data_IF_375177712656
#
_entry.id   IF_375177712656
#
_cell.length_a   1.000
_cell.length_b   1.000
_cell.length_c   1.000
_cell.angle_alpha   90.00
_cell.angle_beta   90.00
_cell.angle_gamma   90.00
#
_symmetry.space_group_name_H-M   'P 1'
#
loop_
_entity.id
_entity.type
_entity.pdbx_description
1 polymer ?
#
# COMPACT_ATOMS: atom_id res chain seq x y z
N UNK A 1 32.23 -26.77 -23.59
CA UNK A 1 31.00 -26.24 -23.40
C UNK A 1 30.48 -26.26 -24.97
N UNK A 2 28.72 -27.55 -24.83
CA UNK A 2 28.74 -27.34 -25.88
C UNK A 2 27.35 -26.27 -26.19
N UNK A 3 27.51 -26.00 -27.26
CA UNK A 3 26.55 -24.74 -28.03
C UNK A 3 24.77 -25.28 -27.83
N UNK A 4 24.34 -24.15 -27.03
CA UNK A 4 22.92 -23.95 -26.79
C UNK A 4 21.67 -24.24 -27.87
N UNK A 5 21.69 -25.47 -28.07
CA UNK A 5 20.65 -25.05 -29.31
C UNK A 5 19.36 -24.19 -29.00
N UNK A 6 19.16 -23.64 -29.93
CA UNK A 6 18.52 -22.61 -30.06
C UNK A 6 17.34 -23.09 -30.72
N UNK A 7 15.99 -22.76 -30.00
CA UNK A 7 14.83 -23.46 -31.16
C UNK A 7 14.61 -22.33 -31.48
N UNK A 8 14.57 -22.17 -33.43
CA UNK A 8 14.24 -21.32 -34.09
C UNK A 8 12.44 -21.02 -34.24
N UNK A 9 11.62 -21.99 -33.57
CA UNK A 9 10.32 -21.39 -33.88
C UNK A 9 9.95 -20.46 -32.43
N UNK A 10 10.77 -20.73 -31.27
CA UNK A 10 10.73 -20.41 -30.23
C UNK A 10 11.07 -18.47 -30.40
N UNK A 11 12.08 -18.79 -31.24
CA UNK A 11 12.68 -17.33 -31.44
C UNK A 11 12.02 -16.33 -32.73
N UNK A 12 11.75 -17.03 -33.44
CA UNK A 12 10.53 -16.61 -34.18
C UNK A 12 9.34 -16.02 -33.37
N UNK A 13 8.41 -16.69 -32.58
CA UNK A 13 7.87 -16.35 -31.51
C UNK A 13 7.70 -15.47 -30.88
N UNK A 14 8.83 -15.33 -30.49
CA UNK A 14 9.56 -13.93 -29.35
C UNK A 14 9.79 -12.66 -30.29
N UNK A 15 10.41 -13.20 -31.34
CA UNK A 15 10.43 -11.43 -32.62
C UNK A 15 8.79 -11.02 -33.18
N UNK A 16 7.95 -11.63 -32.82
CA UNK A 16 6.99 -11.56 -33.64
C UNK A 16 5.79 -11.03 -32.38
N UNK A 17 6.69 -10.92 -30.88
CA UNK A 17 5.60 -10.56 -29.71
C UNK A 17 5.81 -8.46 -30.23
N UNK A 18 4.75 -8.04 -30.21
CA UNK A 18 4.73 -6.63 -30.34
C UNK A 18 5.38 -5.69 -28.73
N UNK A 19 7.13 -5.74 -28.81
CA UNK A 19 7.69 -5.03 -28.02
C UNK A 19 7.73 -3.74 -27.45
N UNK A 20 6.66 -2.78 -28.47
CA UNK A 20 5.60 -1.75 -28.14
C UNK A 20 5.00 -1.40 -27.25
N UNK A 21 3.96 -2.49 -26.98
CA UNK A 21 2.63 -2.66 -26.00
C UNK A 21 3.10 -3.33 -24.98
N UNK A 22 4.08 -4.14 -24.40
CA UNK A 22 5.06 -4.31 -23.25
C UNK A 22 5.45 -3.36 -22.58
N UNK A 23 5.86 -2.43 -23.58
CA UNK A 23 6.90 -1.15 -22.99
C UNK A 23 5.99 -0.25 -22.25
N UNK A 24 4.86 0.20 -23.09
CA UNK A 24 3.76 1.03 -22.84
C UNK A 24 2.94 0.73 -21.39
N UNK A 25 2.51 -0.81 -21.21
CA UNK A 25 1.46 -1.22 -19.92
C UNK A 25 2.70 -1.43 -18.76
N UNK A 26 4.06 -2.26 -18.97
CA UNK A 26 5.31 -1.81 -17.92
C UNK A 26 5.19 -0.33 -17.22
N UNK A 27 5.02 0.74 -18.20
CA UNK A 27 5.60 2.11 -17.66
C UNK A 27 4.21 2.85 -17.35
N UNK A 28 2.98 2.01 -17.74
CA UNK A 28 1.23 2.70 -16.86
C UNK A 28 1.79 2.43 -15.47
N UNK A 29 2.24 1.41 -15.40
CA UNK A 29 2.74 0.77 -13.55
C UNK A 29 3.67 1.24 -13.05
N UNK A 30 4.42 1.88 -13.80
CA UNK A 30 5.77 2.26 -12.80
C UNK A 30 5.33 3.44 -12.08
N UNK A 31 5.65 3.41 -11.07
CA UNK A 31 4.91 5.03 -10.25
C UNK A 31 4.17 5.25 -9.75
N UNK A 32 2.60 4.19 -9.96
CA UNK A 32 1.49 3.73 -9.32
C UNK A 32 1.92 3.14 -8.12
N UNK A 33 0.46 3.30 -7.17
CA UNK A 33 0.67 3.08 -5.96
C UNK A 33 0.19 1.11 -5.78
N UNK A 34 0.67 0.84 -5.26
CA UNK A 34 0.71 -0.58 -5.14
C UNK A 34 0.66 -1.04 -3.82
N UNK A 35 0.03 -2.17 -3.75
CA UNK A 35 -0.57 -2.16 -1.89
C UNK A 35 0.02 -3.58 -1.58
N UNK A 36 0.43 -3.78 -0.43
CA UNK A 36 1.26 -5.22 0.45
C UNK A 36 0.39 -5.83 1.35
N UNK A 37 -0.17 -7.40 1.82
CA UNK A 37 -0.80 -7.72 2.97
C UNK A 37 0.65 -8.14 3.90
N UNK A 38 1.96 -8.26 3.32
CA UNK A 38 2.97 -9.07 3.74
C UNK A 38 2.85 -8.54 5.24
N UNK A 39 2.99 -7.53 5.92
CA UNK A 39 2.87 -7.08 7.21
C UNK A 39 1.57 -6.67 7.55
N UNK A 40 0.36 -7.52 6.87
CA UNK A 40 -0.92 -7.24 7.93
C UNK A 40 -0.83 -7.90 9.17
N UNK A 41 -1.27 -7.33 10.23
CA UNK A 41 -1.64 -7.55 11.72
C UNK A 41 -2.75 -7.26 12.04
N UNK A 42 -4.08 -8.45 12.26
CA UNK A 42 -5.36 -8.76 12.52
C UNK A 42 -5.63 -9.04 14.04
N UNK A 43 -4.18 -9.40 14.99
CA UNK A 43 -4.70 -9.92 15.95
C UNK A 43 -4.68 -9.13 17.09
N UNK A 44 -4.71 -7.62 16.90
CA UNK A 44 -4.43 -6.61 17.74
C UNK A 44 -5.76 -6.15 18.12
N UNK A 45 -6.47 -6.36 19.52
CA UNK A 45 -7.61 -5.33 19.67
C UNK A 45 -8.12 -4.19 19.00
N UNK A 46 -6.99 -3.12 19.57
CA UNK A 46 -7.53 -2.03 19.20
C UNK A 46 -7.68 -1.98 17.06
N UNK A 47 -7.22 -2.99 16.39
CA UNK A 47 -7.74 -2.83 14.96
C UNK A 47 -8.76 -4.13 14.74
N UNK A 48 -8.80 -4.58 13.36
CA UNK A 48 -9.68 -5.84 12.89
C UNK A 48 -9.21 -6.84 12.16
N UNK A 49 -9.74 -7.92 12.07
CA UNK A 49 -9.31 -9.02 10.93
C UNK A 49 -10.31 -8.93 10.19
N UNK A 50 -10.00 -9.17 8.96
CA UNK A 50 -11.15 -9.25 7.69
C UNK A 50 -12.09 -9.72 8.06
N UNK A 51 -11.73 -11.27 8.76
CA UNK A 51 -13.30 -12.32 9.71
C UNK A 51 -13.76 -10.90 10.22
N UNK A 52 -13.85 -9.75 10.76
CA UNK A 52 -14.75 -8.67 11.83
C UNK A 52 -15.05 -7.87 11.14
N UNK A 53 -14.65 -7.76 9.70
CA UNK A 53 -15.22 -6.46 8.56
C UNK A 53 -16.90 -7.43 8.49
N UNK A 54 -17.85 -6.71 7.65
CA UNK A 54 -18.85 -7.27 6.83
C UNK A 54 -18.92 -7.10 5.94
N UNK A 55 -19.33 -7.54 4.43
CA UNK A 55 -19.22 -7.51 3.30
C UNK A 55 -19.44 -6.09 2.57
N UNK A 56 -19.94 -5.38 2.86
CA UNK A 56 -19.93 -4.09 2.55
C UNK A 56 -18.56 -3.34 2.92
N UNK A 57 -17.81 -3.58 4.48
CA UNK A 57 -16.54 -3.22 4.23
C UNK A 57 -15.68 -3.58 3.70
N UNK A 58 -15.61 -4.94 3.62
CA UNK A 58 -14.88 -5.92 2.45
C UNK A 58 -14.65 -4.85 1.54
N UNK A 59 -15.94 -4.92 -0.06
CA UNK A 59 -16.19 -4.56 -0.95
C UNK A 59 -15.74 -3.07 -0.57
N UNK A 60 -15.95 -1.89 0.14
CA UNK A 60 -15.05 -0.70 0.34
C UNK A 60 -13.76 -1.16 0.05
N UNK A 61 -13.69 -1.84 1.10
CA UNK A 61 -11.45 -1.72 0.87
C UNK A 61 -11.16 -2.39 -0.11
N UNK A 62 -11.71 -3.36 -1.07
CA UNK A 62 -11.23 -3.25 -2.52
C UNK A 62 -11.71 -2.69 -3.34
N UNK A 63 -12.53 -1.63 -3.20
CA UNK A 63 -12.85 -0.70 -4.52
C UNK A 63 -11.86 0.50 -3.91
N UNK A 64 -11.56 0.84 -2.65
CA UNK A 64 -10.71 2.03 -2.38
C UNK A 64 -9.09 1.47 -2.91
N UNK A 65 -8.65 0.24 -2.56
CA UNK A 65 -7.34 -0.41 -3.46
C UNK A 65 -7.12 -0.29 -4.87
N UNK A 66 -8.68 -0.45 -5.33
CA UNK A 66 -8.40 -0.57 -7.23
C UNK A 66 -7.98 0.82 -7.13
N UNK A 67 -8.64 2.20 -6.92
CA UNK A 67 -8.89 3.48 -6.46
C UNK A 67 -7.85 3.73 -6.72
N UNK A 68 -6.87 3.55 -5.31
CA UNK A 68 -5.45 4.07 -4.91
C UNK A 68 -4.88 3.43 -5.86
N UNK A 69 -4.88 2.38 -6.38
CA UNK A 69 -3.81 2.02 -7.35
C UNK A 69 -3.69 2.51 -8.66
N UNK A 70 -4.42 3.30 -8.91
CA UNK A 70 -4.86 4.28 -10.60
C UNK A 70 -3.56 5.01 -10.64
N UNK A 71 -3.08 5.85 -9.56
CA UNK A 71 -2.90 7.25 -9.07
C UNK A 71 -1.08 6.91 -8.30
N UNK A 72 -0.27 7.62 -8.41
CA UNK A 72 0.72 7.72 -7.70
C UNK A 72 0.68 7.95 -6.20
N UNK A 73 1.55 7.52 -5.05
CA UNK A 73 1.84 8.24 -3.88
C UNK A 73 1.62 9.64 -3.98
N UNK A 74 2.16 10.52 -4.75
CA UNK A 74 2.13 11.99 -4.63
C UNK A 74 0.65 12.91 -5.02
N UNK A 75 0.26 11.88 -6.04
CA UNK A 75 -1.53 12.05 -6.03
C UNK A 75 -1.99 12.12 -5.20
N UNK A 76 -2.19 11.07 -4.12
CA UNK A 76 -2.86 11.15 -3.32
C UNK A 76 -2.78 11.71 -1.45
N UNK A 77 -1.18 12.29 -1.72
CA UNK A 77 -0.73 13.13 -0.40
C UNK A 77 -1.35 14.94 -1.03
N UNK A 78 -1.66 15.15 -2.21
CA UNK A 78 -1.94 15.83 -2.29
C UNK A 78 -3.83 16.10 -2.37
N UNK A 79 -4.19 14.81 -2.49
CA UNK A 79 -6.03 14.76 -2.58
C UNK A 79 -6.50 15.34 -1.15
N UNK A 80 -7.78 15.66 -1.16
CA UNK A 80 -8.60 16.37 -0.08
C UNK A 80 -10.28 15.54 -0.40
N UNK A 81 -10.61 15.49 0.91
CA UNK A 81 -12.45 15.30 0.78
C UNK A 81 -12.79 15.61 2.02
N UNK A 82 -13.97 16.01 1.82
CA UNK A 82 -15.29 17.20 2.40
C UNK A 82 -14.70 18.23 2.31
N UNK A 83 -15.57 19.00 2.75
CA UNK A 83 -15.57 20.58 2.72
C UNK A 83 -14.58 20.91 3.92
N UNK A 84 -13.87 20.45 5.02
CA UNK A 84 -13.12 20.46 5.96
C UNK A 84 -11.50 20.25 5.03
N UNK A 85 -11.54 19.64 4.09
CA UNK A 85 -10.20 19.80 2.97
C UNK A 85 -9.73 18.02 3.66
N UNK A 86 -10.11 17.32 4.16
CA UNK A 86 -9.26 16.38 4.94
C UNK A 86 -8.26 15.74 3.92
N UNK A 87 -7.36 15.11 4.44
CA UNK A 87 -6.66 14.04 3.39
C UNK A 87 -6.84 12.96 3.27
N UNK A 88 -6.42 12.38 2.13
CA UNK A 88 -6.90 11.29 1.40
C UNK A 88 -5.72 10.22 2.01
N UNK A 89 -4.51 10.89 1.70
CA UNK A 89 -3.00 9.73 2.48
C UNK A 89 -2.70 11.03 3.34
N UNK A 90 -2.49 10.22 4.84
CA UNK A 90 -1.58 11.39 5.30
C UNK A 90 -0.54 10.57 5.72
N UNK A 91 1.20 11.02 5.96
CA UNK A 91 2.40 10.37 6.52
C UNK A 91 2.55 11.21 7.85
N UNK A 92 2.51 10.31 8.78
CA UNK A 92 2.85 10.43 10.20
C UNK A 92 4.53 10.56 10.06
N UNK A 93 5.12 9.50 9.65
CA UNK A 93 6.68 9.22 10.08
C UNK A 93 6.56 7.87 11.16
N UNK A 94 6.68 8.44 12.04
CA UNK A 94 7.12 7.47 13.25
C UNK A 94 5.86 7.19 13.70
N UNK A 95 5.64 6.35 14.68
CA UNK A 95 4.72 5.01 14.86
C UNK A 95 4.06 6.04 16.24
N UNK A 96 2.75 6.56 16.34
CA UNK A 96 2.08 7.39 16.51
C UNK A 96 1.92 7.14 18.60
N UNK A 97 2.90 8.18 19.26
CA UNK A 97 2.74 8.42 20.52
C UNK A 97 1.00 7.75 21.14
N UNK A 98 0.32 8.70 21.30
CA UNK A 98 -1.29 8.39 21.33
C UNK A 98 -1.79 7.24 20.35
N UNK A 99 -2.04 6.39 20.80
CA UNK A 99 -2.43 5.38 20.19
C UNK A 99 -2.55 3.78 20.73
N UNK A 100 -3.95 3.44 20.82
CA UNK A 100 -4.19 1.79 20.99
C UNK A 100 -3.55 1.07 20.35
N UNK A 101 -2.49 0.95 19.32
CA UNK A 101 -2.00 0.18 18.39
C UNK A 101 -0.50 -0.20 19.30
N UNK A 102 0.34 -0.97 19.07
CA UNK A 102 1.17 -1.74 19.39
C UNK A 102 1.87 -2.00 18.21
N UNK A 103 3.32 -1.69 18.29
CA UNK A 103 4.33 -1.64 17.05
C UNK A 103 4.64 -2.94 16.82
N UNK A 104 4.11 -3.53 16.00
CA UNK A 104 4.27 -5.26 15.62
C UNK A 104 5.57 -5.62 15.43
N UNK A 105 6.15 -6.43 16.07
CA UNK A 105 7.36 -7.09 16.14
C UNK A 105 8.11 -7.33 14.48
N UNK A 106 7.28 -7.72 13.39
CA UNK A 106 7.81 -8.22 12.46
C UNK A 106 7.72 -6.92 11.42
N UNK A 107 7.39 -5.44 11.76
CA UNK A 107 7.58 -4.58 10.86
C UNK A 107 8.76 -3.84 10.68
N UNK A 108 9.76 -3.66 9.96
CA UNK A 108 11.17 -3.05 10.07
C UNK A 108 10.96 -1.58 10.98
N UNK A 109 12.05 -1.80 11.66
CA UNK A 109 12.46 0.10 12.09
C UNK A 109 12.97 0.32 11.02
N UNK A 110 12.36 2.24 11.17
CA UNK A 110 12.88 3.54 10.34
C UNK A 110 11.52 3.43 9.35
N UNK A 111 10.57 2.55 9.30
CA UNK A 111 9.70 2.99 8.57
C UNK A 111 8.85 3.57 8.59
N UNK A 112 7.98 4.20 7.44
CA UNK A 112 6.97 6.03 7.50
C UNK A 112 5.87 5.58 7.95
N UNK A 113 5.62 5.33 8.67
CA UNK A 113 3.97 5.19 8.80
C UNK A 113 2.91 6.30 8.61
N UNK A 114 1.82 5.69 7.65
CA UNK A 114 1.06 6.45 6.97
C UNK A 114 -0.74 5.95 7.10
N UNK A 115 -1.07 6.47 6.93
CA UNK A 115 -2.78 6.10 6.52
C UNK A 115 -3.69 6.42 5.21
N UNK A 116 -4.33 5.57 5.12
CA UNK A 116 -5.32 6.42 4.01
C UNK A 116 -6.64 6.14 4.32
N UNK A 117 -7.72 7.64 4.25
CA UNK A 117 -8.81 7.56 4.65
C UNK A 117 -10.11 6.24 3.95
N UNK A 118 -10.76 5.98 4.37
CA UNK A 118 -11.65 4.93 3.90
C UNK A 118 -13.13 5.58 4.06
N UNK A 119 -14.03 5.41 4.00
CA UNK A 119 -15.59 5.77 4.50
C UNK A 119 -15.98 5.79 6.22
N UNK A 120 -16.27 7.41 6.57
CA UNK A 120 -16.39 7.30 8.13
C UNK A 120 -15.13 7.44 9.11
N UNK A 121 -15.32 6.50 9.78
CA UNK A 121 -14.29 6.81 10.76
C UNK A 121 -13.07 5.75 10.31
N UNK A 122 -13.57 4.79 9.36
CA UNK A 122 -12.36 3.75 8.74
C UNK A 122 -11.20 4.32 8.42
N UNK A 123 -10.01 3.42 8.82
CA UNK A 123 -8.27 4.17 8.29
C UNK A 123 -7.95 2.11 7.24
N UNK A 124 -7.24 2.76 6.40
CA UNK A 124 -6.06 1.57 6.25
C UNK A 124 -4.70 2.00 6.95
N UNK A 125 -4.32 1.67 7.95
CA UNK A 125 -3.00 1.36 8.50
C UNK A 125 -1.80 1.02 7.66
N UNK A 126 -0.51 1.50 7.73
CA UNK A 126 0.20 0.93 7.09
C UNK A 126 1.47 1.95 6.91
N UNK A 127 2.75 1.54 6.64
CA UNK A 127 3.96 2.20 5.86
C UNK A 127 4.59 2.64 4.38
N UNK A 128 5.07 3.33 3.93
CA UNK A 128 5.89 3.64 3.00
C UNK A 128 7.16 3.21 3.81
N UNK A 129 8.25 2.83 2.77
CA UNK A 129 9.58 2.85 3.04
C UNK A 129 10.41 3.73 2.67
N UNK A 130 11.79 4.14 3.13
CA UNK A 130 12.53 5.28 2.05
C UNK A 130 13.26 4.63 1.48
N UNK A 131 14.27 5.19 0.15
CA UNK A 131 14.94 4.59 -0.43
C UNK A 131 15.96 3.92 0.20
N UNK A 132 16.88 4.49 1.22
CA UNK A 132 18.07 3.80 1.74
C UNK A 132 17.12 2.92 2.22
N UNK A 133 15.60 2.20 3.18
CA UNK A 133 14.95 1.21 3.09
C UNK A 133 15.41 -0.18 2.24
N UNK A 134 14.90 0.55 1.28
CA UNK A 134 14.31 -0.62 0.28
C UNK A 134 15.59 -1.55 -0.24
N UNK A 135 16.85 -1.06 -0.26
CA UNK A 135 18.42 -1.52 -0.21
C UNK A 135 18.27 -2.97 0.67
N UNK A 136 18.15 -2.62 2.01
CA UNK A 136 17.80 -3.16 2.98
C UNK A 136 17.04 -4.10 3.23
N UNK A 137 15.82 -4.17 3.33
CA UNK A 137 14.53 -4.90 2.84
C UNK A 137 14.40 -5.73 2.07
N UNK A 138 14.79 -5.27 0.82
CA UNK A 138 13.69 -5.70 -0.47
C UNK A 138 12.78 -5.35 -0.71
N UNK A 139 12.49 -4.01 -0.30
CA UNK A 139 11.23 -3.33 -0.29
C UNK A 139 10.76 -2.42 -1.26
N UNK A 140 9.97 -1.86 -1.53
CA UNK A 140 9.36 -1.00 -2.57
C UNK A 140 9.12 0.39 -1.90
N UNK A 141 9.26 1.87 -2.55
CA UNK A 141 8.88 3.11 -2.32
C UNK A 141 7.61 3.10 -3.01
N UNK A 142 6.99 2.76 -3.95
CA UNK A 142 5.92 2.87 -4.54
C UNK A 142 4.93 1.92 -3.99
N UNK A 143 5.27 0.81 -2.99
CA UNK A 143 3.96 0.33 -2.28
C UNK A 143 3.55 0.58 -0.54
N UNK A 144 2.50 0.70 -0.66
CA UNK A 144 1.84 0.71 0.32
C UNK A 144 1.59 -0.45 1.55
N UNK A 145 2.57 -1.32 2.43
CA UNK A 145 2.72 -1.94 3.52
C UNK A 145 1.53 -2.25 4.57
N UNK A 146 0.28 -2.62 4.24
CA UNK A 146 -0.99 -2.53 5.17
C UNK A 146 -0.48 -3.31 6.21
N UNK A 147 -0.91 -2.98 7.38
CA UNK A 147 -0.79 -3.58 8.93
C UNK A 147 -1.76 -3.66 9.40
N UNK A 148 -2.63 -2.44 9.58
CA UNK A 148 -3.74 -2.93 10.54
C UNK A 148 -5.29 -2.26 9.87
N UNK A 149 -6.02 -2.70 10.04
CA UNK A 149 -7.82 -2.44 9.44
C UNK A 149 -7.79 -1.12 10.77
N UNK A 150 -8.55 0.04 10.67
CA UNK A 150 -8.54 0.47 11.91
C UNK A 150 -10.20 1.16 11.78
N UNK A 151 -11.29 1.01 11.95
CA UNK A 151 -12.48 0.98 12.08
C UNK A 151 -12.97 2.29 12.82
N UNK A 152 -12.18 2.49 13.89
CA UNK A 152 -12.17 3.18 15.11
C UNK A 152 -11.59 4.64 14.86
N UNK A 153 -10.79 4.76 14.19
CA UNK A 153 -10.17 6.04 14.32
C UNK A 153 -8.78 5.72 15.84
N UNK A 154 -8.77 4.40 15.99
CA UNK A 154 -7.81 4.31 17.30
C UNK A 154 -6.01 4.59 16.93
N UNK A 155 -5.43 4.41 15.67
CA UNK A 155 -4.51 4.31 15.41
C UNK A 155 -3.40 5.75 15.30
N UNK A 156 -4.35 6.97 15.34
CA UNK A 156 -3.62 8.42 15.61
C UNK A 156 -4.97 9.04 16.52
N UNK A 157 -4.78 9.20 17.97
CA UNK A 157 -5.76 9.94 18.55
C UNK A 157 -5.68 11.44 18.52
N UNK A 158 -6.61 12.37 18.15
CA UNK A 158 -5.98 13.49 18.29
C UNK A 158 -6.01 13.98 19.96
N UNK A 159 -5.32 14.85 20.79
CA UNK A 159 -5.59 15.44 22.02
C UNK A 159 -6.78 16.06 21.87
N UNK A 160 -8.44 16.01 22.65
CA UNK A 160 -8.98 16.70 22.80
C UNK A 160 -8.56 18.11 23.28
N UNK A 161 -8.91 18.85 22.24
CA UNK A 161 -8.71 20.16 22.87
C UNK A 161 -9.88 20.97 23.85
#
# INVERSE_FOLDING_TARGET
>A
MAPKKTNPRKECFLSNLPAQDFVSEISDVKGKLSFSLKYFDGSQEAGQDFKDWNDKQKQELLEKLRDYSRESKQYWLNQRVGSGGLKVLEIYGEFPRNTDFKYPRHVPSGVRWSRFRMESAMRLVGFFVSENSVKEYGLSTDVFYIVFLDRNHRFYKTEDK
#
